data_IF_263466557763
#
_entry.id   IF_263466557763
#
_cell.length_a   1.000
_cell.length_b   1.000
_cell.length_c   1.000
_cell.angle_alpha   90.00
_cell.angle_beta   90.00
_cell.angle_gamma   90.00
#
_symmetry.space_group_name_H-M   'P 1'
#
loop_
_entity.id
_entity.type
_entity.pdbx_description
1 polymer ?
#
# COMPACT_ATOMS: atom_id res chain seq x y z
N UNK A 1 18.46 10.66 -8.93
CA UNK A 1 17.84 9.36 -8.94
C UNK A 1 16.47 9.55 -9.39
N UNK A 2 15.98 8.98 -10.56
CA UNK A 2 15.08 8.83 -11.06
C UNK A 2 13.81 9.01 -10.22
N UNK A 3 12.86 10.03 -10.23
CA UNK A 3 11.79 10.43 -9.73
C UNK A 3 10.15 10.18 -10.70
N UNK A 4 9.40 9.48 -9.77
CA UNK A 4 8.18 9.28 -10.56
C UNK A 4 7.46 10.21 -10.26
N UNK A 5 6.40 11.28 -10.87
CA UNK A 5 5.57 11.87 -10.22
C UNK A 5 4.45 11.65 -10.42
N UNK A 6 3.48 11.28 -9.50
CA UNK A 6 1.87 10.36 -10.17
C UNK A 6 1.00 11.76 -9.27
N UNK A 7 0.36 12.14 -10.50
CA UNK A 7 -0.82 12.71 -10.20
C UNK A 7 -2.65 12.15 -10.26
N UNK A 8 -2.73 11.65 -8.85
CA UNK A 8 -3.74 10.79 -8.99
C UNK A 8 -5.36 11.65 -8.84
N UNK A 9 -6.11 11.67 -9.70
CA UNK A 9 -7.24 12.67 -9.81
C UNK A 9 -8.51 12.13 -8.68
N UNK A 10 -7.97 10.79 -9.13
CA UNK A 10 -9.25 9.69 -8.25
C UNK A 10 -8.45 8.70 -8.06
N UNK A 11 -8.82 7.85 -7.62
CA UNK A 11 -8.39 6.23 -6.90
C UNK A 11 -7.09 5.68 -7.90
N UNK A 12 -6.28 5.51 -8.15
CA UNK A 12 -5.31 4.33 -8.27
C UNK A 12 -4.13 3.37 -8.23
N UNK A 13 -4.13 2.51 -8.21
CA UNK A 13 -2.98 1.12 -8.34
C UNK A 13 -1.67 1.62 -9.07
N UNK A 14 -0.40 2.10 -9.24
CA UNK A 14 0.38 1.58 -9.32
C UNK A 14 1.37 0.00 -9.37
N UNK A 15 0.99 -0.83 -9.94
CA UNK A 15 2.04 -2.48 -9.65
C UNK A 15 3.22 -2.21 -10.42
N UNK A 16 3.80 -2.79 -9.47
CA UNK A 16 4.80 -3.97 -10.51
C UNK A 16 4.56 -4.65 -11.09
N UNK A 17 5.29 -4.95 -12.65
CA UNK A 17 4.52 -5.89 -13.29
C UNK A 17 4.94 -7.20 -13.24
N UNK A 18 5.98 -7.55 -12.26
CA UNK A 18 6.43 -9.33 -11.59
C UNK A 18 5.89 -9.47 -10.45
N UNK A 19 6.07 -10.40 -9.97
CA UNK A 19 5.59 -10.48 -8.59
C UNK A 19 7.28 -11.17 -7.94
N UNK A 20 7.11 -10.69 -6.20
CA UNK A 20 8.34 -10.88 -5.40
C UNK A 20 8.01 -12.12 -4.84
N UNK A 21 8.68 -13.10 -4.57
CA UNK A 21 8.95 -14.12 -3.73
C UNK A 21 10.15 -14.57 -2.81
N UNK A 22 9.94 -15.44 -1.95
CA UNK A 22 10.84 -15.62 -1.25
C UNK A 22 11.27 -14.61 -0.20
N UNK A 23 12.54 -14.39 -0.06
CA UNK A 23 13.15 -13.03 1.07
C UNK A 23 13.14 -11.71 0.05
N UNK A 24 12.98 -10.13 0.37
CA UNK A 24 12.87 -9.18 -0.10
C UNK A 24 12.77 -7.70 0.57
N UNK A 25 13.02 -6.62 -0.08
CA UNK A 25 13.04 -5.60 0.52
C UNK A 25 12.82 -4.33 -0.32
N UNK A 26 11.43 -3.78 0.01
CA UNK A 26 11.35 -2.73 -1.23
C UNK A 26 11.44 -1.29 -0.29
N UNK A 27 12.01 -0.81 -1.19
CA UNK A 27 12.27 1.09 -0.16
C UNK A 27 12.09 2.01 -1.20
N UNK A 28 11.28 2.99 -0.89
CA UNK A 28 11.22 4.64 -1.73
C UNK A 28 11.23 5.40 -0.77
N UNK A 29 11.10 6.55 -1.43
CA UNK A 29 11.18 7.68 -0.40
C UNK A 29 9.57 8.45 -1.01
N UNK A 30 8.77 8.63 -0.33
CA UNK A 30 7.26 9.11 -1.24
C UNK A 30 7.50 10.91 -0.44
N UNK A 31 6.65 11.37 -1.34
CA UNK A 31 6.34 12.51 -0.78
C UNK A 31 5.20 12.94 -1.26
N UNK A 32 4.43 13.41 -0.41
CA UNK A 32 2.70 13.93 -0.89
C UNK A 32 2.65 15.46 -0.98
N UNK A 33 2.76 15.74 -2.30
CA UNK A 33 3.17 17.57 -2.66
C UNK A 33 1.69 18.09 -2.46
N UNK A 34 2.15 19.08 -1.83
CA UNK A 34 0.94 20.57 -1.24
C UNK A 34 1.75 21.02 -1.56
N UNK A 35 0.53 21.95 -2.63
CA UNK A 35 1.00 23.34 -3.49
C UNK A 35 0.14 24.43 -3.85
N UNK A 36 -0.53 24.55 -4.83
CA UNK A 36 -1.94 25.10 -5.40
C UNK A 36 -2.40 24.48 -6.73
N UNK A 37 -2.29 22.91 -6.97
CA UNK A 37 -2.61 22.06 -7.54
C UNK A 37 -4.11 21.25 -7.14
N UNK A 38 -4.84 21.08 -8.27
CA UNK A 38 -6.41 20.94 -7.89
C UNK A 38 -6.59 19.18 -7.22
N UNK A 39 -5.34 18.86 -7.22
CA UNK A 39 -5.27 17.27 -6.37
C UNK A 39 -4.02 17.69 -5.09
N UNK A 40 -3.50 18.39 -4.98
CA UNK A 40 -2.71 18.68 -3.73
C UNK A 40 -3.12 18.72 -2.63
N UNK A 41 -3.87 16.79 -2.28
CA UNK A 41 -4.61 16.83 -0.77
C UNK A 41 -3.59 15.77 -0.51
N UNK A 42 -3.36 16.50 1.16
CA UNK A 42 -2.66 15.75 2.08
C UNK A 42 -3.22 14.14 2.67
N UNK A 43 -3.10 13.17 1.99
CA UNK A 43 -4.02 12.21 2.33
C UNK A 43 -3.02 10.63 1.52
N UNK A 44 -3.81 9.42 1.81
CA UNK A 44 -3.40 8.25 1.28
C UNK A 44 -2.53 7.71 0.28
N UNK A 45 -1.45 8.10 0.77
CA UNK A 45 0.08 7.88 0.56
C UNK A 45 -0.17 5.98 1.19
N UNK A 46 -0.69 5.27 0.35
CA UNK A 46 -0.46 3.86 -0.02
C UNK A 46 -0.42 2.72 -0.18
N UNK A 47 -0.04 1.88 0.15
CA UNK A 47 0.80 0.60 -0.42
C UNK A 47 -0.19 -0.96 -0.15
N UNK A 48 0.20 -1.34 -1.38
CA UNK A 48 0.08 -2.60 -1.19
C UNK A 48 1.01 -3.76 -1.37
N UNK A 49 1.37 -4.80 -0.85
CA UNK A 49 2.37 -5.99 -0.54
C UNK A 49 2.38 -7.36 -0.68
N UNK A 50 2.60 -8.66 -0.99
CA UNK A 50 2.32 -9.65 -0.85
C UNK A 50 0.70 -10.04 -1.77
N UNK A 51 0.56 -9.09 -3.20
CA UNK A 51 -0.59 -9.52 -3.35
C UNK A 51 -0.97 -10.32 -4.56
N UNK A 52 -2.12 -11.26 -4.26
CA UNK A 52 -2.66 -12.19 -5.43
C UNK A 52 -4.31 -12.14 -5.26
N UNK A 53 -4.60 -12.58 -6.67
CA UNK A 53 -6.16 -12.66 -6.79
C UNK A 53 -6.30 -14.37 -6.67
N UNK A 54 -6.95 -14.28 -5.52
CA UNK A 54 -7.26 -16.11 -5.49
C UNK A 54 -8.77 -16.74 -6.21
N UNK A 55 -9.09 -15.79 -7.17
CA UNK A 55 -10.02 -16.55 -8.36
C UNK A 55 -9.77 -16.32 -9.50
N UNK A 56 -8.38 -15.70 -10.05
CA UNK A 56 -7.18 -15.99 -11.17
C UNK A 56 -6.09 -16.08 -10.74
N UNK A 57 -5.60 -17.32 -10.23
CA UNK A 57 -4.18 -17.24 -9.45
C UNK A 57 -3.23 -17.43 -10.15
N UNK A 58 -3.31 -17.45 -11.68
CA UNK A 58 -2.54 -17.37 -12.76
C UNK A 58 -2.25 -16.10 -13.61
N UNK A 59 -3.38 -15.33 -13.44
CA UNK A 59 -2.97 -14.27 -13.96
C UNK A 59 -3.56 -12.82 -13.16
N UNK A 60 -2.90 -12.20 -12.18
CA UNK A 60 -3.08 -11.57 -11.21
C UNK A 60 -3.80 -10.24 -11.63
N UNK A 61 -3.06 -9.48 -13.12
CA UNK A 61 -3.66 -8.22 -13.81
C UNK A 61 -5.69 -8.69 -14.85
N UNK A 62 -5.76 -10.59 -14.54
CA UNK A 62 -7.48 -10.64 -15.48
C UNK A 62 -8.55 -9.20 -15.19
N UNK A 63 -8.44 -9.14 -13.65
CA UNK A 63 -9.35 -8.03 -13.06
C UNK A 63 -9.49 -6.48 -13.16
N UNK A 64 -8.04 -6.33 -13.41
CA UNK A 64 -7.51 -4.92 -13.37
C UNK A 64 -8.52 -4.11 -13.64
N UNK A 65 -9.06 -4.11 -14.95
CA UNK A 65 -10.10 -3.18 -15.61
C UNK A 65 -11.00 -2.80 -14.83
N UNK A 66 -12.04 -4.37 -14.17
CA UNK A 66 -12.83 -4.07 -13.22
C UNK A 66 -12.39 -3.52 -11.85
N UNK A 67 -11.60 -3.81 -11.41
CA UNK A 67 -10.79 -2.99 -10.30
C UNK A 67 -10.48 -1.19 -10.33
N UNK A 68 -10.21 -1.08 -11.58
CA UNK A 68 -10.58 0.59 -12.20
C UNK A 68 -10.10 1.24 -10.98
N UNK A 69 -9.36 1.20 -10.01
CA UNK A 69 -8.95 2.06 -8.99
C UNK A 69 -10.11 2.23 -7.73
N UNK A 70 -11.04 1.42 -8.15
CA UNK A 70 -12.14 1.54 -6.86
C UNK A 70 -11.74 0.93 -6.06
N UNK A 71 -11.70 1.38 -4.88
CA UNK A 71 -11.04 1.10 -3.10
C UNK A 71 -11.95 -0.52 -3.13
N UNK A 72 -13.17 -0.24 -2.90
CA UNK A 72 -13.82 -1.36 -2.50
C UNK A 72 -13.17 -2.67 -3.06
N UNK A 73 -13.18 -3.00 -4.87
CA UNK A 73 -13.06 -3.91 -5.58
C UNK A 73 -11.62 -4.36 -5.12
N UNK A 74 -10.67 -3.96 -4.53
CA UNK A 74 -9.35 -4.63 -3.85
C UNK A 74 -9.24 -5.53 -3.49
N UNK A 75 -10.49 -5.23 -1.85
CA UNK A 75 -10.98 -6.44 -1.36
C UNK A 75 -11.38 -7.80 -2.06
N UNK A 76 -11.19 -7.75 -2.78
CA UNK A 76 -11.21 -8.91 -3.69
C UNK A 76 -9.82 -9.53 -3.66
N UNK A 77 -8.94 -9.01 -3.50
CA UNK A 77 -7.63 -9.44 -3.25
C UNK A 77 -6.96 -9.89 -2.37
N UNK A 78 -5.62 -11.41 -1.79
CA UNK A 78 -5.31 -11.58 -0.65
C UNK A 78 -4.07 -10.08 -0.74
N UNK A 79 -4.18 -10.08 0.37
CA UNK A 79 -2.59 -9.01 0.37
C UNK A 79 -2.47 -8.20 1.63
N UNK A 80 -1.23 -7.33 2.22
CA UNK A 80 -1.12 -6.85 3.33
C UNK A 80 -1.02 -5.52 2.79
N UNK A 81 -1.86 -4.66 3.59
CA UNK A 81 -2.03 -3.06 3.48
C UNK A 81 -1.31 -2.24 4.01
N UNK A 82 -0.45 -1.12 3.47
CA UNK A 82 -1.07 0.12 5.08
C UNK A 82 -0.86 1.25 4.13
N UNK A 83 -2.23 1.58 5.10
CA UNK A 83 -3.13 3.32 4.70
C UNK A 83 -2.15 4.01 5.31
N UNK A 84 -1.50 4.67 4.75
CA UNK A 84 -0.66 6.12 5.36
C UNK A 84 -1.28 7.47 5.47
N UNK A 85 -1.73 7.75 6.53
CA UNK A 85 -2.11 9.14 6.35
C UNK A 85 -3.72 8.63 5.71
N UNK A 86 -4.32 7.69 6.21
CA UNK A 86 -5.76 7.89 5.80
C UNK A 86 -7.08 8.66 6.40
N UNK A 87 -8.15 8.44 6.25
CA UNK A 87 -8.77 9.37 6.46
C UNK A 87 -8.76 10.80 6.52
N UNK A 88 -8.47 11.55 5.59
CA UNK A 88 -7.90 12.84 5.74
C UNK A 88 -6.85 13.07 7.03
N UNK A 89 -5.90 12.48 6.20
CA UNK A 89 -4.78 12.35 6.96
C UNK A 89 -5.16 12.43 8.76
N UNK A 90 -5.70 11.47 9.23
CA UNK A 90 -6.13 11.37 10.46
C UNK A 90 -5.45 9.80 11.13
N UNK A 91 -5.29 8.88 10.20
CA UNK A 91 -5.13 7.80 10.71
C UNK A 91 -3.44 7.12 9.76
N UNK A 92 -2.88 6.61 10.17
CA UNK A 92 -2.20 5.00 9.43
C UNK A 92 -2.38 3.72 10.06
N UNK A 93 -2.95 2.72 9.19
CA UNK A 93 -2.96 1.95 9.57
C UNK A 93 -2.58 0.42 9.10
N UNK A 94 -2.55 -0.54 8.94
CA UNK A 94 -2.61 -1.63 8.87
C UNK A 94 -3.14 -3.11 8.34
N UNK A 95 -3.40 -3.60 7.50
CA UNK A 95 -4.80 -4.59 7.54
C UNK A 95 -4.21 -5.57 6.15
N UNK A 96 -4.54 -6.89 6.69
CA UNK A 96 -4.76 -8.05 6.07
C UNK A 96 -5.89 -8.16 4.99
N UNK A 97 -5.68 -8.27 3.86
CA UNK A 97 -7.03 -8.79 2.87
C UNK A 97 -7.32 -10.00 2.81
N UNK A 98 -8.07 -10.71 2.45
CA UNK A 98 -8.62 -11.80 2.42
C UNK A 98 -9.68 -11.80 1.26
N UNK A 99 -9.02 -11.83 0.26
CA UNK A 99 -9.92 -11.95 -1.45
C UNK A 99 -11.08 -12.99 -1.36
N UNK A 100 -10.90 -13.86 -0.88
CA UNK A 100 -11.77 -15.00 -0.43
C UNK A 100 -13.36 -14.77 0.33
N UNK A 101 -12.70 -13.94 0.71
CA UNK A 101 -14.26 -12.89 1.86
C UNK A 101 -14.79 -11.89 1.08
N UNK A 102 -14.58 -11.55 -0.40
CA UNK A 102 -15.16 -11.29 -1.03
C UNK A 102 -16.38 -10.68 -0.34
N UNK A 103 -17.47 -9.62 -0.57
CA UNK A 103 -18.48 -9.23 -0.18
C UNK A 103 -19.12 -9.53 1.06
N UNK A 104 -18.42 -9.74 2.21
CA UNK A 104 -18.66 -10.36 3.59
C UNK A 104 -18.62 -9.20 4.26
N UNK A 105 -18.18 -8.73 5.37
CA UNK A 105 -18.36 -7.66 6.61
C UNK A 105 -16.53 -7.05 6.04
N UNK A 106 -16.41 -5.67 6.36
CA UNK A 106 -15.23 -5.22 6.21
C UNK A 106 -14.15 -6.10 6.84
N UNK A 107 -14.57 -6.16 8.75
CA UNK A 107 -14.08 -6.62 9.25
C UNK A 107 -13.00 -8.07 9.34
N UNK A 108 -14.36 -8.77 8.25
CA UNK A 108 -13.82 -10.47 8.12
C UNK A 108 -12.96 -10.10 6.33
N UNK A 109 -13.30 -9.19 5.73
CA UNK A 109 -12.63 -9.09 4.16
C UNK A 109 -11.34 -8.46 5.15
N UNK A 110 -11.10 -7.11 5.65
CA UNK A 110 -10.20 -6.61 5.49
C UNK A 110 -9.66 -6.45 7.48
N UNK A 111 -9.32 -7.22 8.04
CA UNK A 111 -9.11 -6.75 9.58
C UNK A 111 -8.19 -6.11 9.44
N UNK A 112 -8.37 -4.70 10.89
CA UNK A 112 -7.27 -3.76 10.97
C UNK A 112 -6.46 -4.78 11.89
N UNK A 113 -5.14 -4.81 12.05
CA UNK A 113 -3.98 -5.28 12.15
C UNK A 113 -3.36 -4.50 13.50
N UNK A 114 -3.29 -3.10 12.89
CA UNK A 114 -2.88 -2.32 13.84
C UNK A 114 -2.75 -0.62 13.26
N UNK A 115 -3.20 0.46 13.93
CA UNK A 115 -2.98 1.70 13.46
C UNK A 115 -2.44 2.43 14.54
N UNK A 116 -2.26 3.84 13.76
CA UNK A 116 -1.68 5.22 14.66
C UNK A 116 -2.30 6.24 14.38
N UNK A 117 -2.91 6.96 15.29
CA UNK A 117 -3.73 8.35 14.91
C UNK A 117 -2.66 9.78 15.37
N UNK A 118 -1.94 8.99 15.96
CA UNK A 118 -1.45 10.51 16.73
C UNK A 118 -0.15 11.42 15.26
N UNK A 119 0.24 12.47 15.46
CA UNK A 119 0.49 13.52 14.38
C UNK A 119 1.54 13.07 14.17
N UNK A 120 2.97 12.21 15.03
CA UNK A 120 4.03 11.53 14.38
C UNK A 120 3.88 10.71 13.22
N UNK A 121 2.91 10.04 13.18
CA UNK A 121 2.68 8.85 12.48
C UNK A 121 1.42 9.16 11.48
N UNK A 122 1.67 10.50 10.80
CA UNK A 122 0.93 10.58 9.96
C UNK A 122 2.00 11.73 8.88
N UNK A 123 0.76 11.94 7.48
CA UNK A 123 1.47 12.68 6.54
C UNK A 123 2.38 13.93 6.62
N UNK A 124 3.00 14.52 6.55
CA UNK A 124 3.43 15.92 6.68
C UNK A 124 3.73 16.59 5.24
N UNK A 125 3.28 18.15 4.97
CA UNK A 125 3.41 18.22 3.46
C UNK A 125 4.85 18.47 2.68
N UNK A 126 4.73 17.98 1.74
CA UNK A 126 6.27 18.56 1.18
C UNK A 126 7.20 17.85 2.09
N UNK A 127 7.51 16.86 2.80
CA UNK A 127 8.52 16.35 3.37
C UNK A 127 8.36 14.71 2.62
N UNK A 128 9.52 14.28 2.14
CA UNK A 128 9.91 12.82 1.73
C UNK A 128 9.88 12.26 3.20
N UNK A 129 9.31 10.92 3.12
CA UNK A 129 8.76 9.40 3.67
C UNK A 129 9.43 8.53 3.28
N UNK A 130 10.86 7.98 4.05
CA UNK A 130 11.47 7.14 3.87
C UNK A 130 10.35 5.69 4.19
N UNK A 131 10.18 5.00 3.26
CA UNK A 131 9.29 3.06 3.47
C UNK A 131 10.25 2.65 2.73
N UNK A 132 10.66 1.25 4.47
CA UNK A 132 10.87 -0.07 4.17
C UNK A 132 9.67 -0.64 4.28
N UNK A 133 9.83 -1.75 3.45
CA UNK A 133 8.94 -2.97 3.48
C UNK A 133 10.10 -4.05 3.20
N UNK A 134 9.74 -5.17 4.70
CA UNK A 134 10.64 -6.39 4.10
C UNK A 134 10.09 -7.59 4.31
N UNK A 135 10.02 -8.64 3.43
CA UNK A 135 9.56 -9.84 3.78
C UNK A 135 10.88 -10.92 4.09
N UNK A 136 10.81 -11.66 5.45
CA UNK A 136 12.32 -11.85 5.78
C UNK A 136 12.42 -13.18 6.79
N UNK A 137 12.71 -14.50 6.67
CA UNK A 137 12.51 -15.32 7.67
C UNK A 137 10.50 -15.22 7.89
N UNK A 138 10.35 -15.32 7.17
CA UNK A 138 8.43 -15.83 7.68
C UNK A 138 8.12 -14.35 8.36
N UNK A 139 8.28 -13.44 8.58
CA UNK A 139 7.91 -12.22 8.94
C UNK A 139 8.05 -11.32 8.08
N UNK A 140 7.16 -10.05 8.24
CA UNK A 140 7.19 -8.70 7.61
C UNK A 140 6.94 -8.25 8.20
N UNK A 141 7.72 -6.47 8.11
CA UNK A 141 7.86 -5.66 8.39
C UNK A 141 7.36 -4.11 7.79
N UNK A 142 6.76 -3.30 8.10
CA UNK A 142 6.33 -2.33 8.06
C UNK A 142 7.05 -1.18 8.48
N UNK A 143 8.36 -0.43 7.97
CA UNK A 143 8.77 1.09 8.59
C UNK A 143 8.97 2.29 7.98
N UNK A 144 8.70 3.55 8.32
CA UNK A 144 8.93 4.77 8.07
C UNK A 144 9.49 5.35 8.59
N UNK A 145 10.48 6.23 7.94
CA UNK A 145 11.95 6.97 8.11
C UNK A 145 12.67 6.16 9.44
N UNK A 146 13.28 4.87 9.19
CA UNK A 146 13.47 3.76 10.28
C UNK A 146 12.84 3.62 11.39
N UNK A 147 11.69 3.72 11.92
CA UNK A 147 10.71 3.32 12.71
C UNK A 147 9.73 2.07 12.15
N UNK A 148 10.21 1.02 12.84
CA UNK A 148 9.22 -0.08 12.61
C UNK A 148 7.98 -0.04 13.32
N UNK A 149 7.22 0.51 12.86
CA UNK A 149 5.26 0.93 12.81
C UNK A 149 4.80 -0.70 12.95
N UNK A 150 4.69 -1.48 12.06
CA UNK A 150 3.91 -2.63 11.84
C UNK A 150 5.00 -3.85 11.25
N UNK A 151 4.63 -5.20 12.08
CA UNK A 151 4.88 -5.98 11.81
C UNK A 151 4.15 -7.24 11.74
N UNK A 152 4.27 -8.66 11.02
CA UNK A 152 3.68 -9.47 11.43
C UNK A 152 4.50 -11.07 11.19
N UNK A 153 4.17 -11.91 11.49
CA UNK A 153 4.24 -13.63 11.00
C UNK A 153 3.56 -13.54 9.95
N UNK A 154 4.10 -14.54 9.13
CA UNK A 154 3.58 -14.53 7.53
C UNK A 154 3.30 -16.15 7.52
N UNK A 155 2.22 -16.87 7.44
CA UNK A 155 1.90 -18.53 7.08
C UNK A 155 2.67 -18.53 5.89
N UNK A 156 3.11 -19.68 5.63
CA UNK A 156 3.59 -20.12 4.62
C UNK A 156 2.91 -19.79 2.78
N UNK A 157 3.49 -18.43 2.32
CA UNK A 157 3.44 -18.46 0.55
C UNK A 157 2.58 -17.47 0.97
N UNK A 158 2.30 -16.78 2.47
CA UNK A 158 1.44 -15.34 2.83
C UNK A 158 2.62 -14.24 2.38
N UNK A 159 3.95 -14.17 2.14
CA UNK A 159 4.75 -13.10 1.80
C UNK A 159 5.04 -13.04 0.53
N UNK A 160 4.29 -14.10 -0.56
CA UNK A 160 4.63 -13.82 -2.29
C UNK A 160 3.59 -12.72 -2.48
N UNK A 161 4.21 -12.20 -3.77
CA UNK A 161 2.95 -12.12 -4.60
C UNK A 161 3.17 -10.57 -4.96
N UNK A 162 2.51 -9.58 -5.56
CA UNK A 162 2.72 -8.11 -6.35
C UNK A 162 2.91 -7.17 -5.38
N UNK A 163 3.18 -6.24 -5.53
CA UNK A 163 3.83 -4.56 -4.84
C UNK A 163 2.65 -3.94 -5.28
N UNK A 164 2.25 -2.91 -5.33
CA UNK A 164 1.48 -1.67 -5.63
C UNK A 164 1.39 -0.40 -4.99
N UNK A 165 1.67 0.60 -5.41
CA UNK A 165 1.65 2.01 -5.13
C UNK A 165 0.07 2.26 -5.00
N UNK A 166 -0.95 2.53 -3.80
CA UNK A 166 -2.14 2.70 -3.88
C UNK A 166 -2.41 4.57 -3.61
N UNK A 167 -2.80 5.09 -4.40
CA UNK A 167 -3.12 6.35 -4.24
C UNK A 167 -4.38 7.08 -4.90
N UNK A 168 -4.79 8.25 -3.78
CA UNK A 168 -6.54 8.62 -3.93
C UNK A 168 -5.93 9.99 -3.77
N UNK A 169 -7.13 10.57 -5.14
CA UNK A 169 -7.09 12.67 -5.02
C UNK A 169 -5.82 13.05 -4.35
N UNK A 170 -4.40 12.55 -4.58
CA UNK A 170 -3.15 13.02 -4.26
C UNK A 170 -1.94 13.60 -5.21
N UNK A 171 -1.22 13.79 -5.10
CA UNK A 171 -0.70 14.57 -5.73
C UNK A 171 0.71 13.92 -4.97
N UNK A 172 1.79 13.12 -5.86
CA UNK A 172 2.80 12.27 -4.81
C UNK A 172 4.32 11.98 -5.73
N UNK A 173 5.38 12.09 -5.15
CA UNK A 173 6.55 12.01 -5.93
C UNK A 173 7.13 10.60 -4.92
N UNK A 174 7.57 9.81 -6.10
CA UNK A 174 8.57 8.25 -5.69
C UNK A 174 9.97 8.78 -6.52
N UNK A 175 10.97 8.82 -5.23
CA UNK A 175 11.79 8.65 -5.87
C UNK A 175 12.92 7.35 -4.87
N UNK A 176 13.95 7.05 -5.54
CA UNK A 176 14.65 6.20 -5.12
C UNK A 176 14.28 4.51 -4.45
N UNK A 177 13.50 4.45 -5.64
CA UNK A 177 12.80 3.22 -5.36
C UNK A 177 13.38 1.97 -5.90
N UNK A 178 13.64 1.11 -5.00
CA UNK A 178 14.50 -0.61 -5.03
C UNK A 178 13.90 -1.26 -4.69
N UNK A 179 13.87 -2.36 -5.32
CA UNK A 179 13.89 -3.99 -4.34
C UNK A 179 14.94 -5.14 -4.65
#
# INVERSE_FOLDING_TARGET
>A
GDTIEIVAPEGLTLWLSEPLSGDYRICYDATVVIGEGPHDRLADLNCFWAASDPEHPDDFFARSAWRGGTFAAYNSLDLLYVGYGGNDNTTTRFRKYHGKRFGAPADEVKPLLGEYTDAEHLLRPNRPLHIEITVADKKTTFSADGEVLFSRELAPGEGDGYFGLRLLANHTLIANFTV
#
